data_IF_952667464085
#
_entry.id   IF_952667464085
#
_cell.length_a   1.000
_cell.length_b   1.000
_cell.length_c   1.000
_cell.angle_alpha   90.00
_cell.angle_beta   90.00
_cell.angle_gamma   90.00
#
_symmetry.space_group_name_H-M   'P 1'
#
loop_
_entity.id
_entity.type
_entity.pdbx_description
1 polymer ?
#
# COMPACT_ATOMS: atom_id res chain seq x y z
N UNK A 1 -2.00 -1.34 9.11
CA UNK A 1 -1.12 -2.03 8.08
C UNK A 1 0.75 -1.97 8.30
N UNK A 2 0.93 -0.86 7.67
CA UNK A 2 2.19 -0.01 7.68
C UNK A 2 2.23 1.25 8.09
N UNK A 3 2.78 1.69 8.96
CA UNK A 3 3.60 2.86 9.17
C UNK A 3 4.93 3.20 8.82
N UNK A 4 4.87 4.41 7.85
CA UNK A 4 6.27 4.59 7.42
C UNK A 4 6.54 5.95 8.40
N UNK A 5 8.03 6.20 8.76
CA UNK A 5 8.65 7.14 9.23
C UNK A 5 9.49 7.75 8.35
N UNK A 6 9.38 9.08 7.56
CA UNK A 6 9.95 9.45 6.49
C UNK A 6 10.33 10.46 6.93
N UNK A 7 12.06 10.86 6.35
CA UNK A 7 12.69 12.18 6.80
C UNK A 7 13.62 12.84 5.60
N UNK A 8 13.10 13.72 5.48
CA UNK A 8 13.54 14.33 4.22
C UNK A 8 14.56 15.66 5.28
N UNK A 9 15.82 16.03 5.06
CA UNK A 9 16.51 17.40 5.42
C UNK A 9 16.12 17.03 7.45
N UNK A 10 15.87 18.18 7.81
CA UNK A 10 15.37 18.68 9.09
C UNK A 10 14.20 18.13 9.43
N UNK A 11 13.59 17.91 8.33
CA UNK A 11 11.61 17.50 8.69
C UNK A 11 11.65 16.04 8.79
N UNK A 12 10.38 15.39 9.49
CA UNK A 12 10.36 14.62 9.42
C UNK A 12 8.45 14.36 9.54
N UNK A 13 7.93 13.07 8.87
CA UNK A 13 6.62 12.76 9.22
C UNK A 13 6.42 11.32 9.64
N UNK A 14 5.39 10.89 10.17
CA UNK A 14 5.68 9.74 10.45
C UNK A 14 3.92 9.64 9.62
N UNK A 15 3.57 8.23 8.40
CA UNK A 15 2.40 8.50 7.99
C UNK A 15 1.53 7.05 7.72
N UNK A 16 0.11 6.81 7.75
CA UNK A 16 -0.35 5.64 7.70
C UNK A 16 -0.32 5.09 6.38
N UNK A 17 0.23 4.44 5.71
CA UNK A 17 0.18 3.81 4.21
C UNK A 17 -0.98 2.98 3.66
N UNK A 18 -1.73 3.05 4.98
CA UNK A 18 -3.45 2.70 4.23
C UNK A 18 -3.89 4.09 3.94
N UNK A 19 -3.44 5.25 4.25
CA UNK A 19 -4.47 6.00 3.59
C UNK A 19 -4.46 6.37 2.06
N UNK A 20 -5.35 7.26 1.50
CA UNK A 20 -5.53 7.30 0.42
C UNK A 20 -4.48 8.55 -0.41
N UNK A 21 -3.54 7.52 -1.64
CA UNK A 21 -2.95 8.48 -2.12
C UNK A 21 -2.70 9.82 -2.56
N UNK A 22 -4.00 10.73 -2.15
CA UNK A 22 -3.36 12.19 -2.49
C UNK A 22 -3.02 12.72 -1.06
N UNK A 23 -3.87 11.90 -0.17
CA UNK A 23 -3.34 12.34 1.47
C UNK A 23 -1.59 12.76 1.47
N UNK A 24 -1.04 11.37 1.48
CA UNK A 24 0.28 10.74 1.33
C UNK A 24 1.33 12.12 0.73
N UNK A 25 0.43 12.40 -0.63
CA UNK A 25 1.46 13.64 -1.34
C UNK A 25 0.97 14.79 -0.65
N UNK A 26 -0.22 14.93 -0.21
CA UNK A 26 0.10 16.39 0.67
C UNK A 26 1.24 16.15 2.03
N UNK A 27 0.82 14.96 2.65
CA UNK A 27 1.87 14.91 3.75
C UNK A 27 3.27 14.83 3.14
N UNK A 28 3.91 14.82 1.89
CA UNK A 28 5.01 14.81 1.56
C UNK A 28 5.09 15.94 1.27
N UNK A 29 4.84 17.10 0.83
CA UNK A 29 4.79 18.12 0.20
C UNK A 29 4.53 18.98 1.61
N UNK A 30 4.21 18.78 2.66
CA UNK A 30 4.53 19.40 4.02
C UNK A 30 5.58 19.53 4.46
N UNK A 31 6.11 17.94 3.79
CA UNK A 31 7.72 18.09 4.53
C UNK A 31 9.12 18.61 3.10
N UNK A 32 8.51 19.32 2.45
CA UNK A 32 9.25 19.40 1.27
C UNK A 32 9.69 18.63 0.24
N UNK A 33 8.84 17.37 -0.09
CA UNK A 33 8.94 16.72 -0.85
C UNK A 33 7.94 16.24 -2.14
N UNK A 34 8.88 17.15 -3.56
CA UNK A 34 7.96 17.44 -4.65
C UNK A 34 7.45 16.38 -5.41
N UNK A 35 8.73 14.98 -4.68
CA UNK A 35 8.99 14.29 -6.27
C UNK A 35 7.79 12.86 -5.98
N UNK A 36 6.58 12.74 -6.96
CA UNK A 36 5.85 11.76 -6.87
C UNK A 36 5.96 10.41 -5.94
N UNK A 37 5.31 9.93 -4.99
CA UNK A 37 5.54 8.75 -4.38
C UNK A 37 5.55 7.88 -4.95
N UNK A 38 5.18 8.11 -5.82
CA UNK A 38 4.92 6.20 -7.21
C UNK A 38 6.36 6.45 -7.70
N UNK A 39 7.20 7.36 -7.36
CA UNK A 39 8.43 7.68 -7.86
C UNK A 39 9.90 7.30 -7.20
N UNK A 40 9.52 7.55 -5.92
CA UNK A 40 10.22 7.39 -4.41
C UNK A 40 10.60 5.92 -4.37
N UNK A 41 11.56 5.36 -4.63
CA UNK A 41 12.40 4.21 -4.67
C UNK A 41 12.02 4.02 -2.33
N UNK A 42 11.85 2.91 -2.23
CA UNK A 42 12.46 2.08 -0.67
C UNK A 42 13.66 3.21 -0.16
N UNK A 43 14.58 2.38 -0.33
CA UNK A 43 15.94 2.58 -0.39
C UNK A 43 16.65 3.93 -0.93
N UNK A 44 16.30 5.32 -0.51
CA UNK A 44 16.59 6.56 -0.75
C UNK A 44 17.08 7.46 -0.26
N UNK A 45 18.18 6.34 0.49
CA UNK A 45 18.61 6.85 1.60
C UNK A 45 19.85 8.04 1.75
N UNK A 46 20.27 8.35 0.20
CA UNK A 46 20.56 10.35 -0.25
C UNK A 46 19.70 10.97 -0.39
N UNK A 47 18.64 11.00 0.55
CA UNK A 47 17.40 11.67 -0.08
C UNK A 47 16.79 11.90 0.81
N UNK A 48 16.15 10.90 1.13
CA UNK A 48 14.71 10.86 2.02
C UNK A 48 14.86 9.03 2.53
N UNK A 49 15.07 9.03 3.44
CA UNK A 49 15.01 8.15 4.85
C UNK A 49 13.97 7.62 5.11
N UNK A 50 13.40 6.43 4.65
CA UNK A 50 12.28 6.04 4.56
C UNK A 50 12.30 4.70 5.33
N UNK A 51 11.62 4.41 6.92
CA UNK A 51 11.27 3.63 7.69
C UNK A 51 9.81 2.99 7.70
N UNK A 52 9.45 1.22 7.65
CA UNK A 52 8.33 0.94 7.55
C UNK A 52 8.72 -0.21 9.01
N UNK A 53 7.33 0.24 9.29
CA UNK A 53 6.61 -0.09 10.89
C UNK A 53 5.44 -1.03 10.27
N UNK A 54 5.16 -2.34 10.63
CA UNK A 54 3.97 -3.07 10.43
C UNK A 54 3.76 -2.90 12.01
N UNK A 55 1.63 -2.79 11.58
CA UNK A 55 1.73 -2.41 12.96
C UNK A 55 0.67 -3.46 13.21
N UNK A 56 0.62 -4.50 12.43
CA UNK A 56 -0.37 -6.23 12.46
C UNK A 56 0.24 -6.96 11.95
N UNK A 57 -0.02 -8.26 12.26
CA UNK A 57 0.45 -9.41 11.31
C UNK A 57 0.60 -9.32 9.65
N UNK A 58 -0.76 -9.09 9.21
CA UNK A 58 -0.96 -8.50 8.16
C UNK A 58 0.16 -7.18 7.59
N UNK A 59 0.49 -6.54 8.42
CA UNK A 59 1.33 -5.25 7.52
C UNK A 59 2.81 -6.31 7.87
N UNK A 60 3.15 -7.12 8.76
CA UNK A 60 4.50 -7.84 8.71
C UNK A 60 4.29 -9.25 7.36
N UNK A 61 3.67 -9.50 7.03
CA UNK A 61 3.37 -10.07 5.73
C UNK A 61 3.62 -9.23 4.82
N UNK A 62 3.21 -8.19 4.50
CA UNK A 62 2.96 -7.66 3.28
C UNK A 62 4.70 -6.49 3.71
N UNK A 63 5.36 -6.86 4.40
CA UNK A 63 6.33 -6.54 5.02
C UNK A 63 7.85 -6.98 4.06
N UNK A 64 7.06 -8.56 4.34
CA UNK A 64 8.04 -9.65 3.57
C UNK A 64 8.12 -9.34 2.09
N UNK A 65 6.94 -9.04 1.76
CA UNK A 65 6.52 -8.82 0.18
C UNK A 65 7.59 -7.82 -0.48
N UNK A 66 8.00 -6.76 0.42
CA UNK A 66 8.39 -5.62 -0.08
C UNK A 66 9.93 -6.13 -0.38
N UNK A 67 10.35 -5.68 -1.83
CA UNK A 67 11.94 -5.43 -2.16
C UNK A 67 12.28 -3.64 -1.97
N UNK A 68 12.99 -3.51 -0.92
CA UNK A 68 13.12 -2.09 -0.60
C UNK A 68 14.00 -1.12 -1.89
N UNK A 69 14.77 -2.29 -2.81
CA UNK A 69 15.44 -1.46 -3.95
C UNK A 69 14.50 -1.89 -5.48
N UNK A 70 13.71 -2.22 -5.23
CA UNK A 70 12.77 -2.12 -6.58
C UNK A 70 11.60 -1.26 -6.02
N UNK A 71 10.69 -1.57 -4.93
CA UNK A 71 9.63 -0.76 -5.02
C UNK A 71 9.55 0.58 -4.06
N UNK A 72 8.93 1.00 -4.80
CA UNK A 72 7.96 2.66 -4.26
C UNK A 72 7.30 2.55 -3.18
N UNK A 73 7.55 4.05 -2.44
CA UNK A 73 6.77 4.01 -1.71
C UNK A 73 4.90 4.22 -1.69
N UNK A 74 5.06 4.95 -3.33
CA UNK A 74 3.39 5.08 -3.86
C UNK A 74 3.10 3.55 -4.31
N UNK A 75 3.92 2.56 -4.38
CA UNK A 75 3.68 0.95 -4.75
C UNK A 75 2.63 0.65 -3.68
N UNK A 76 4.04 0.94 -2.23
CA UNK A 76 3.40 0.06 -0.79
C UNK A 76 1.89 0.57 -0.51
N UNK A 77 1.90 2.05 -0.37
CA UNK A 77 0.87 2.44 -0.04
C UNK A 77 -0.81 2.29 -1.04
N UNK A 78 0.01 2.71 -2.40
CA UNK A 78 -1.64 1.86 -2.85
C UNK A 78 -1.96 0.15 -2.82
N UNK A 79 -1.07 -0.56 -2.48
CA UNK A 79 -1.29 -2.08 -2.03
C UNK A 79 -1.95 -1.63 -0.40
N UNK A 80 -1.75 -0.90 0.45
CA UNK A 80 -2.11 -0.98 1.75
C UNK A 80 -3.84 -0.25 1.66
N UNK A 81 -3.92 0.91 0.60
CA UNK A 81 -4.80 1.23 0.23
C UNK A 81 -5.77 0.47 -0.25
N UNK A 82 -5.81 -0.17 -1.40
CA UNK A 82 -6.45 -1.15 -1.72
C UNK A 82 -7.50 -2.20 -0.39
N UNK A 83 -6.09 -2.82 0.11
CA UNK A 83 -7.00 -3.94 1.12
C UNK A 83 -7.22 -2.81 2.42
N UNK A 84 -7.34 -1.63 2.73
CA UNK A 84 -7.85 -0.71 3.73
C UNK A 84 -9.56 -0.85 2.91
N UNK A 85 -9.58 -0.55 1.68
CA UNK A 85 -10.95 -0.61 0.87
C UNK A 85 -11.46 -2.20 0.84
N UNK A 86 -11.07 -2.94 0.77
CA UNK A 86 -11.86 -4.02 1.09
C UNK A 86 -13.02 -4.47 1.71
N UNK A 87 -13.55 -5.59 1.40
CA UNK A 87 -14.72 -5.74 2.81
C UNK A 87 -14.08 -7.32 3.21
N UNK A 88 -14.88 -7.20 4.35
CA UNK A 88 -14.09 -8.59 5.06
C UNK A 88 -13.75 -9.86 4.49
N UNK A 89 -14.75 -10.46 3.71
CA UNK A 89 -14.10 -11.36 2.61
C UNK A 89 -13.85 -11.58 1.91
N UNK A 90 -13.08 -10.49 1.34
CA UNK A 90 -11.97 -10.08 0.11
C UNK A 90 -10.40 -10.43 1.50
N UNK A 91 -11.02 -9.44 2.55
CA UNK A 91 -9.49 -9.20 3.25
C UNK A 91 -9.15 -10.28 3.87
N UNK A 92 -10.00 -11.39 4.29
CA UNK A 92 -9.77 -12.46 4.76
C UNK A 92 -9.05 -13.59 3.57
N UNK A 93 -9.88 -13.86 2.30
CA UNK A 93 -9.19 -14.34 0.98
C UNK A 93 -7.96 -14.13 0.90
N UNK A 94 -7.84 -12.43 0.48
CA UNK A 94 -6.29 -11.65 0.70
C UNK A 94 -5.27 -12.35 1.24
N UNK A 95 -5.82 -12.35 2.16
CA UNK A 95 -4.59 -12.63 3.71
C UNK A 95 -4.37 -14.20 3.70
N UNK A 96 -5.60 -15.00 3.06
CA UNK A 96 -5.52 -16.26 3.46
C UNK A 96 -4.17 -16.22 2.02
N UNK A 97 -3.94 -16.21 1.19
CA UNK A 97 -3.41 -16.22 -0.10
C UNK A 97 -2.33 -15.72 0.21
N UNK A 98 -1.61 -14.46 0.63
CA UNK A 98 -0.54 -14.02 1.13
C UNK A 98 0.00 -14.30 2.16
N UNK A 99 -0.77 -15.62 3.32
CA UNK A 99 0.19 -16.02 3.85
C UNK A 99 0.93 -17.49 3.42
N UNK A 100 -0.23 -18.03 2.30
CA UNK A 100 0.46 -19.10 1.61
C UNK A 100 1.33 -18.82 0.76
N UNK A 101 1.75 -17.62 1.07
CA UNK A 101 2.99 -16.92 -0.49
C UNK A 101 2.81 -16.81 -2.06
N UNK A 102 1.18 -16.75 -1.90
CA UNK A 102 0.70 -16.99 -3.34
C UNK A 102 1.37 -15.44 -4.05
N UNK A 103 2.33 -14.90 -3.52
CA UNK A 103 2.37 -13.25 -4.26
C UNK A 103 4.04 -13.24 -3.69
N UNK A 104 4.72 -13.06 -4.67
CA UNK A 104 6.18 -12.67 -4.54
C UNK A 104 6.79 -11.85 -4.62
N UNK A 105 5.81 -10.54 -5.12
CA UNK A 105 5.85 -9.31 -5.08
C UNK A 105 4.77 -8.38 -4.68
N UNK A 106 4.90 -7.07 -4.07
CA UNK A 106 3.65 -5.95 -4.49
C UNK A 106 2.73 -6.07 -5.50
N UNK A 107 3.64 -6.06 -6.89
CA UNK A 107 2.70 -6.03 -7.46
C UNK A 107 1.69 -6.86 -8.26
N UNK A 108 2.34 -8.11 -7.61
CA UNK A 108 1.36 -9.58 -8.02
C UNK A 108 0.03 -9.33 -7.07
N UNK A 109 0.49 -9.16 -5.87
CA UNK A 109 -0.56 -8.50 -4.83
C UNK A 109 -1.44 -7.49 -4.66
N UNK A 110 -0.87 -6.75 -5.64
CA UNK A 110 -1.48 -5.30 -5.93
C UNK A 110 -2.70 -5.61 -7.12
N UNK A 111 -2.17 -6.36 -8.24
CA UNK A 111 -3.03 -7.56 -9.09
C UNK A 111 -4.08 -7.80 -9.08
N UNK A 112 -3.57 -8.87 -7.77
CA UNK A 112 -4.91 -9.37 -6.97
C UNK A 112 -5.90 -8.70 -6.14
N UNK A 113 -5.43 -7.90 -5.24
CA UNK A 113 -6.47 -6.70 -4.94
C UNK A 113 -7.19 -5.53 -6.27
N UNK A 114 -6.52 -5.71 -7.21
CA UNK A 114 -7.21 -4.69 -8.10
C UNK A 114 -8.83 -5.74 -9.05
N UNK A 115 -7.90 -7.01 -9.07
CA UNK A 115 -8.95 -7.99 -9.58
C UNK A 115 -10.14 -8.79 -8.93
N UNK A 116 -10.14 -8.44 -6.92
CA UNK A 116 -10.88 -8.83 -6.31
C UNK A 116 -12.23 -7.46 -6.61
N UNK A 117 -11.41 -5.96 -6.20
CA UNK A 117 -12.16 -5.10 -6.44
C UNK A 117 -13.22 -5.10 -7.81
N UNK A 118 -12.78 -5.52 -9.03
CA UNK A 118 -13.48 -5.11 -10.32
C UNK A 118 -14.08 -6.38 -10.24
N UNK A 119 -13.99 -7.73 -9.68
CA UNK A 119 -15.35 -8.19 -9.77
C UNK A 119 -16.32 -8.25 -8.50
N UNK A 120 -16.29 -7.27 -7.97
CA UNK A 120 -17.16 -6.68 -6.46
C UNK A 120 -18.01 -5.35 -7.52
N UNK A 121 -17.68 -4.63 -8.03
CA UNK A 121 -18.42 -3.97 -9.01
C UNK A 121 -19.27 -4.34 -10.33
N UNK A 122 -18.34 -5.78 -10.71
CA UNK A 122 -19.70 -6.67 -11.59
C UNK A 122 -20.55 -7.02 -10.67
N UNK A 123 -20.67 -7.57 -9.63
CA UNK A 123 -21.35 -8.27 -8.88
C UNK A 123 -22.50 -7.52 -8.39
N UNK A 124 -21.95 -5.94 -8.07
CA UNK A 124 -22.53 -4.93 -7.29
C UNK A 124 -23.42 -4.85 -8.46
N UNK A 125 -23.20 -4.32 -9.64
CA UNK A 125 -23.60 -3.73 -10.93
C UNK A 125 -24.75 -4.74 -11.24
N UNK A 126 -24.83 -6.12 -11.67
CA UNK A 126 -25.74 -7.46 -11.77
C UNK A 126 -26.69 -7.12 -10.49
N UNK A 127 -26.38 -7.20 -9.24
CA UNK A 127 -27.41 -7.30 -8.62
C UNK A 127 -28.46 -5.68 -8.00
N UNK A 128 -28.05 -4.85 -8.93
CA UNK A 128 -28.76 -3.60 -9.35
C UNK A 128 -29.72 -3.70 -10.52
N UNK A 129 -29.16 -4.50 -11.32
CA UNK A 129 -30.30 -4.95 -12.32
C UNK A 129 -31.36 -5.71 -11.95
N UNK A 130 -31.39 -6.24 -11.22
CA UNK A 130 -32.16 -7.42 -10.48
C UNK A 130 -33.49 -6.87 -9.29
N UNK A 131 -33.17 -5.63 -9.18
CA UNK A 131 -33.89 -4.84 -8.72
C UNK A 131 -34.49 -3.47 -8.68
#
# INVERSE_FOLDING_TARGET
>A
MITARINFLQNNITVNLSQTPIRLRDDLQNIGVLTSQNLILLDNSRTLKIELYPKNSCGKYILELIDKKSDTLGAVNKLCYSIRCMDARDKTHFFYNLKNGDYNKISDAQRDADKMREQRKIKNRQNKKYR
#
